data_IF_787641939169
#
_entry.id   IF_787641939169
#
_cell.length_a   1.000
_cell.length_b   1.000
_cell.length_c   1.000
_cell.angle_alpha   90.00
_cell.angle_beta   90.00
_cell.angle_gamma   90.00
#
_symmetry.space_group_name_H-M   'P 1'
#
loop_
_entity.id
_entity.type
_entity.pdbx_description
1 polymer ?
#
# COMPACT_ATOMS: atom_id res chain seq x y z
N UNK A 1 -2.16 34.87 -16.91
CA UNK A 1 -1.57 33.57 -18.17
C UNK A 1 -1.11 32.46 -17.52
N UNK A 2 -0.13 31.84 -16.86
CA UNK A 2 -0.45 30.67 -15.88
C UNK A 2 -1.47 29.91 -14.95
N UNK A 3 -2.13 31.08 -14.26
CA UNK A 3 -3.38 30.71 -13.60
C UNK A 3 -4.59 30.86 -14.18
N UNK A 4 -4.67 31.51 -15.46
CA UNK A 4 -6.20 31.00 -16.66
C UNK A 4 -5.98 29.88 -16.83
N UNK A 5 -4.93 29.58 -17.44
CA UNK A 5 -4.76 28.09 -18.23
C UNK A 5 -5.12 26.78 -17.02
N UNK A 6 -4.62 27.04 -15.48
CA UNK A 6 -5.29 26.16 -14.42
C UNK A 6 -6.70 25.93 -14.10
N UNK A 7 -6.82 27.45 -13.40
CA UNK A 7 -8.47 27.32 -13.72
C UNK A 7 -9.34 26.45 -14.62
N UNK A 8 -8.75 27.19 -16.18
CA UNK A 8 -9.19 26.05 -17.65
C UNK A 8 -9.26 24.51 -17.40
N UNK A 9 -8.41 24.39 -17.45
CA UNK A 9 -8.36 22.86 -16.95
C UNK A 9 -8.79 21.89 -15.60
N UNK A 10 -9.16 22.41 -14.78
CA UNK A 10 -9.92 22.57 -13.45
C UNK A 10 -11.27 22.18 -13.96
N UNK A 11 -12.02 23.27 -14.42
CA UNK A 11 -13.08 23.47 -15.11
C UNK A 11 -13.11 22.35 -15.67
N UNK A 12 -12.57 21.84 -16.94
CA UNK A 12 -12.38 20.91 -17.66
C UNK A 12 -12.73 19.28 -16.68
N UNK A 13 -11.54 19.22 -16.18
CA UNK A 13 -11.60 18.48 -14.98
C UNK A 13 -13.07 17.54 -13.94
N UNK A 14 -13.49 18.96 -13.59
CA UNK A 14 -14.91 19.11 -12.70
C UNK A 14 -16.38 18.78 -13.50
N UNK A 15 -15.89 19.50 -15.38
CA UNK A 15 -17.33 18.97 -16.29
C UNK A 15 -17.23 17.55 -16.71
N UNK A 16 -16.35 16.83 -16.66
CA UNK A 16 -15.74 15.36 -17.14
C UNK A 16 -16.14 14.78 -15.46
N UNK A 17 -16.20 15.15 -14.88
CA UNK A 17 -15.92 14.33 -13.54
C UNK A 17 -17.61 13.91 -12.91
N UNK A 18 -18.34 15.78 -13.50
CA UNK A 18 -19.91 15.40 -13.21
C UNK A 18 -20.47 14.99 -14.42
N UNK A 19 -19.80 14.98 -15.79
CA UNK A 19 -20.89 13.70 -16.26
C UNK A 19 -20.69 12.80 -16.46
N UNK A 20 -20.00 11.90 -15.07
CA UNK A 20 -19.94 10.61 -14.79
C UNK A 20 -21.67 10.82 -13.82
N UNK A 21 -21.82 11.72 -13.24
CA UNK A 21 -22.47 11.61 -12.10
C UNK A 21 -21.70 11.15 -10.78
N UNK A 22 -22.21 10.86 -9.48
CA UNK A 22 -21.87 10.68 -8.50
C UNK A 22 -20.65 9.30 -8.24
N UNK A 23 -20.93 8.19 -9.40
CA UNK A 23 -19.99 7.22 -8.91
C UNK A 23 -18.44 7.82 -9.61
N UNK A 24 -18.61 8.60 -10.84
CA UNK A 24 -17.00 9.06 -11.07
C UNK A 24 -16.13 9.52 -9.81
N UNK A 25 -17.01 10.67 -9.23
CA UNK A 25 -16.12 10.99 -7.88
C UNK A 25 -16.18 9.92 -6.81
N UNK A 26 -17.27 9.13 -6.41
CA UNK A 26 -16.63 7.61 -5.77
C UNK A 26 -15.51 6.89 -6.32
N UNK A 27 -15.52 6.73 -7.40
CA UNK A 27 -13.97 6.15 -8.34
C UNK A 27 -12.73 6.85 -8.13
N UNK A 28 -12.42 8.45 -8.58
CA UNK A 28 -11.72 9.23 -7.84
C UNK A 28 -11.22 9.27 -6.53
N UNK A 29 -12.67 9.37 -5.41
CA UNK A 29 -11.92 8.90 -3.90
C UNK A 29 -11.11 7.68 -3.89
N UNK A 30 -11.30 6.74 -4.18
CA UNK A 30 -11.18 4.93 -4.43
C UNK A 30 -9.29 5.05 -4.83
N UNK A 31 -9.54 5.55 -6.07
CA UNK A 31 -8.45 5.90 -6.64
C UNK A 31 -7.05 6.82 -5.61
N UNK A 32 -7.54 7.51 -5.17
CA UNK A 32 -6.34 8.10 -4.11
C UNK A 32 -6.15 7.68 -2.78
N UNK A 33 -7.14 6.42 -2.28
CA UNK A 33 -7.24 5.87 -1.36
C UNK A 33 -6.10 4.37 -1.52
N UNK A 34 -6.31 4.04 -2.69
CA UNK A 34 -5.68 2.77 -3.31
C UNK A 34 -4.13 3.19 -3.62
N UNK A 35 -4.48 4.38 -3.66
CA UNK A 35 -2.46 5.29 -4.00
C UNK A 35 -2.18 5.49 -3.22
N UNK A 36 -2.61 5.92 -1.73
CA UNK A 36 -2.21 5.92 -0.48
C UNK A 36 -1.99 5.07 0.30
N UNK A 37 -2.39 3.58 -0.24
CA UNK A 37 -2.44 2.06 0.46
C UNK A 37 -1.24 1.53 -0.35
N UNK A 38 -1.09 2.20 -1.53
CA UNK A 38 -0.08 1.04 -2.33
C UNK A 38 1.40 2.17 -2.30
N UNK A 39 1.42 3.30 -1.82
CA UNK A 39 2.07 4.14 -1.78
C UNK A 39 2.86 3.56 -0.19
N UNK A 40 2.18 3.81 0.66
CA UNK A 40 2.75 3.29 2.30
C UNK A 40 3.41 2.20 1.77
N UNK A 41 3.01 0.87 1.21
CA UNK A 41 3.66 -0.39 1.06
C UNK A 41 4.46 -0.48 0.66
N UNK A 42 4.70 0.33 -0.74
CA UNK A 42 6.12 0.50 -1.21
C UNK A 42 6.78 1.22 -0.73
N UNK A 43 6.62 2.02 0.03
CA UNK A 43 7.65 2.69 1.01
C UNK A 43 8.34 1.82 2.17
N UNK A 44 7.43 0.76 3.05
CA UNK A 44 7.62 0.12 3.76
C UNK A 44 8.72 -1.13 3.44
N UNK A 45 8.18 -1.38 2.20
CA UNK A 45 8.90 -2.43 1.49
C UNK A 45 10.07 -2.34 0.85
N UNK A 46 10.68 -1.07 0.38
CA UNK A 46 11.88 -0.61 0.34
C UNK A 46 13.03 -1.77 1.28
N UNK A 47 13.78 -2.80 0.64
CA UNK A 47 14.57 -3.55 0.73
C UNK A 47 15.80 -2.61 1.61
N UNK A 48 16.07 -1.95 0.61
CA UNK A 48 17.14 -1.03 0.48
C UNK A 48 18.58 -1.85 0.71
N UNK A 49 18.42 -3.09 0.49
CA UNK A 49 19.88 -4.43 0.25
C UNK A 49 19.54 -5.51 -0.67
N UNK A 50 20.75 -5.62 -1.74
CA UNK A 50 20.29 -6.41 -2.55
C UNK A 50 20.42 -7.72 -2.43
N UNK A 51 20.16 -8.96 -2.10
CA UNK A 51 20.81 -10.37 -1.59
C UNK A 51 20.08 -11.42 -0.99
N UNK A 52 20.35 -12.72 -0.74
CA UNK A 52 20.41 -13.38 0.13
C UNK A 52 20.02 -13.07 1.32
N UNK A 53 18.68 -13.59 1.65
CA UNK A 53 18.62 -13.46 3.38
C UNK A 53 19.93 -14.07 4.13
N UNK A 54 20.23 -14.81 4.09
CA UNK A 54 21.51 -15.94 4.67
C UNK A 54 22.28 -15.08 4.78
N UNK A 55 23.04 -14.13 3.59
CA UNK A 55 23.74 -13.68 3.27
C UNK A 55 24.06 -12.52 4.25
N UNK A 56 22.72 -11.90 4.13
CA UNK A 56 22.85 -10.35 5.05
C UNK A 56 22.90 -10.97 6.54
N UNK A 57 22.34 -11.78 7.23
CA UNK A 57 22.49 -12.70 8.44
C UNK A 57 24.12 -12.74 8.61
N UNK A 58 24.74 -13.10 7.52
CA UNK A 58 26.11 -13.66 7.93
C UNK A 58 27.29 -12.17 8.17
N UNK A 59 26.63 -11.22 7.19
CA UNK A 59 27.63 -9.65 7.58
C UNK A 59 27.15 -9.37 8.75
N UNK A 60 25.63 -9.39 9.23
CA UNK A 60 25.75 -8.73 10.24
C UNK A 60 26.20 -9.50 11.57
N UNK A 61 26.48 -11.13 11.46
CA UNK A 61 27.11 -11.37 12.77
C UNK A 61 28.21 -11.49 12.71
N UNK A 62 28.97 -10.50 11.41
CA UNK A 62 30.81 -11.00 11.02
C UNK A 62 30.57 -9.20 11.37
N UNK A 63 29.86 -8.56 11.13
CA UNK A 63 30.36 -6.88 11.68
C UNK A 63 29.47 -6.90 12.52
N UNK A 64 28.50 -7.48 12.99
CA UNK A 64 27.78 -6.38 14.59
C UNK A 64 27.13 -5.25 14.28
N UNK A 65 27.31 -4.26 14.94
CA UNK A 65 26.98 -3.38 15.39
C UNK A 65 27.28 -2.25 14.24
N UNK A 66 28.39 -2.47 13.68
CA UNK A 66 29.22 -1.41 12.19
C UNK A 66 28.38 -1.60 11.20
N UNK A 67 27.62 -2.75 11.20
CA UNK A 67 26.98 -3.31 9.73
C UNK A 67 25.92 -1.80 9.57
N UNK A 68 25.88 -1.54 8.27
CA UNK A 68 25.12 -0.17 7.96
C UNK A 68 23.38 -0.88 7.70
N UNK A 69 22.56 -0.49 8.04
CA UNK A 69 20.78 -0.40 8.32
C UNK A 69 20.88 -0.05 7.03
N UNK A 70 20.09 -0.31 6.02
CA UNK A 70 19.46 0.33 4.73
C UNK A 70 17.81 0.46 4.54
N UNK A 71 17.16 -0.85 5.49
CA UNK A 71 15.98 -1.14 4.73
C UNK A 71 15.47 -2.37 5.85
N UNK A 72 14.13 -2.35 6.03
CA UNK A 72 13.28 -3.08 6.44
C UNK A 72 13.85 -4.63 7.06
N UNK A 73 14.44 -5.23 5.84
CA UNK A 73 15.22 -6.20 6.20
C UNK A 73 16.15 -6.76 7.22
N UNK A 74 17.16 -5.76 7.28
CA UNK A 74 18.04 -5.07 8.18
C UNK A 74 17.99 -4.77 9.55
N UNK A 75 17.19 -3.84 9.71
CA UNK A 75 16.32 -4.17 11.00
C UNK A 75 15.65 -5.40 11.62
N UNK A 76 15.25 -5.91 11.10
CA UNK A 76 14.31 -7.05 11.38
C UNK A 76 15.42 -8.43 11.73
N UNK A 77 16.40 -8.35 11.21
CA UNK A 77 17.81 -9.37 10.99
C UNK A 77 18.57 -8.77 12.66
N UNK A 78 18.57 -7.56 12.71
CA UNK A 78 19.28 -6.81 14.05
C UNK A 78 18.59 -7.53 14.94
N UNK A 79 17.52 -7.17 15.23
CA UNK A 79 16.29 -7.91 16.31
C UNK A 79 16.61 -8.87 16.53
N UNK A 80 16.15 -9.82 15.44
CA UNK A 80 15.56 -11.27 15.24
C UNK A 80 17.49 -11.79 15.84
N UNK A 81 18.42 -11.25 15.45
CA UNK A 81 19.82 -11.87 16.16
C UNK A 81 19.87 -11.26 17.64
N UNK A 82 19.39 -10.51 17.77
CA UNK A 82 19.47 -9.87 19.19
C UNK A 82 18.44 -10.71 20.52
N UNK A 83 17.09 -10.83 19.83
CA UNK A 83 15.91 -12.02 20.55
C UNK A 83 16.92 -13.64 20.77
N UNK A 84 17.28 -13.98 19.27
CA UNK A 84 18.36 -15.09 19.58
C UNK A 84 19.32 -15.10 20.77
N UNK A 85 20.21 -13.60 20.92
CA UNK A 85 20.79 -14.10 22.06
C UNK A 85 20.40 -14.13 23.49
N UNK A 86 19.08 -13.80 23.68
CA UNK A 86 18.29 -13.39 24.94
C UNK A 86 17.69 -14.89 25.23
N UNK A 87 17.05 -15.29 23.94
CA UNK A 87 16.67 -16.85 24.18
C UNK A 87 17.43 -18.00 24.42
N UNK A 88 19.02 -17.58 23.96
CA UNK A 88 19.96 -18.63 24.50
C UNK A 88 20.33 -18.22 26.09
N UNK A 89 20.29 -16.86 26.95
CA UNK A 89 20.51 -17.14 28.17
C UNK A 89 19.52 -17.47 28.81
N UNK A 90 18.30 -17.40 28.06
CA UNK A 90 17.59 -18.16 29.15
C UNK A 90 16.85 -19.66 28.99
N UNK A 91 18.19 -20.70 28.11
CA UNK A 91 17.91 -21.38 27.81
C UNK A 91 16.29 -21.77 26.90
N UNK A 92 15.86 -21.02 26.71
CA UNK A 92 14.13 -21.30 25.67
C UNK A 92 14.29 -21.75 24.78
N UNK A 93 12.57 -21.89 23.83
CA UNK A 93 13.24 -22.07 22.44
C UNK A 93 13.14 -20.98 21.22
N UNK A 94 14.16 -20.76 20.65
CA UNK A 94 14.43 -19.38 19.82
C UNK A 94 13.64 -19.36 19.12
N UNK A 95 13.03 -20.15 18.82
CA UNK A 95 11.78 -19.66 17.65
C UNK A 95 10.86 -18.57 17.91
N UNK A 96 10.13 -18.67 19.17
CA UNK A 96 9.05 -17.87 19.59
C UNK A 96 9.78 -16.50 19.77
N UNK A 97 10.85 -16.48 20.33
CA UNK A 97 11.54 -14.86 20.54
C UNK A 97 11.73 -14.11 18.87
N UNK A 98 12.80 -14.95 18.36
CA UNK A 98 12.75 -14.43 17.12
C UNK A 98 10.96 -13.99 16.35
N UNK A 99 10.20 -14.84 16.20
CA UNK A 99 8.61 -14.78 15.81
C UNK A 99 8.48 -13.67 16.57
N UNK A 100 8.53 -13.09 17.95
CA UNK A 100 8.21 -12.06 18.32
C UNK A 100 8.80 -11.08 18.03
N UNK A 101 9.92 -11.14 17.48
CA UNK A 101 10.64 -9.57 17.17
C UNK A 101 10.41 -9.33 15.89
N UNK A 102 10.13 -10.55 15.19
CA UNK A 102 9.32 -10.71 13.64
C UNK A 102 8.38 -9.76 13.50
N UNK A 103 7.78 -9.83 14.68
CA UNK A 103 6.01 -9.98 14.16
C UNK A 103 5.74 -8.00 14.27
N UNK A 104 6.58 -6.99 14.28
CA UNK A 104 5.86 -5.58 14.43
C UNK A 104 6.02 -5.10 13.04
N UNK A 105 7.64 -6.02 12.37
CA UNK A 105 7.68 -5.87 10.80
C UNK A 105 6.79 -6.61 9.49
N UNK A 106 6.06 -7.87 10.47
CA UNK A 106 5.04 -8.54 9.45
C UNK A 106 3.59 -7.90 9.66
N UNK A 107 3.17 -7.30 10.75
CA UNK A 107 2.45 -6.03 10.71
C UNK A 107 2.28 -4.90 9.77
N UNK A 108 3.43 -4.57 9.85
CA UNK A 108 3.97 -2.83 9.01
C UNK A 108 3.90 -3.42 7.71
N UNK A 109 4.30 -4.76 7.09
CA UNK A 109 4.20 -5.13 5.85
C UNK A 109 2.74 -5.25 5.19
N UNK A 110 2.12 -6.14 6.15
CA UNK A 110 0.49 -5.98 5.96
C UNK A 110 0.00 -5.29 5.76
N UNK A 111 0.35 -3.90 6.36
CA UNK A 111 -0.71 -2.79 6.40
C UNK A 111 -1.14 -2.35 5.41
N UNK A 112 -2.74 -1.78 5.53
CA UNK A 112 -3.90 -1.29 4.06
C UNK A 112 -3.53 -3.11 3.29
N UNK A 113 -3.46 -3.83 3.66
CA UNK A 113 -3.17 -5.03 2.61
C UNK A 113 -5.12 -4.93 2.18
N UNK A 114 -5.56 -5.43 3.21
CA UNK A 114 -7.33 -5.56 3.03
C UNK A 114 -7.73 -4.11 2.55
N UNK A 115 -7.85 -2.99 2.95
CA UNK A 115 -8.33 -1.89 2.03
C UNK A 115 -7.72 -1.78 0.76
N UNK A 116 -6.86 -2.00 -0.16
CA UNK A 116 -6.46 -2.31 -1.40
C UNK A 116 -7.16 -3.20 -1.86
N UNK A 117 -7.19 -4.36 -1.40
CA UNK A 117 -8.14 -5.54 -2.07
C UNK A 117 -9.54 -5.36 -1.76
N UNK A 118 -10.02 -4.57 -1.24
CA UNK A 118 -11.33 -3.99 -1.02
C UNK A 118 -11.48 -3.23 -1.84
N UNK A 119 -10.46 -2.61 -2.19
CA UNK A 119 -11.19 -1.12 -3.41
C UNK A 119 -10.66 -1.73 -4.52
N UNK A 120 -9.54 -2.92 -4.95
CA UNK A 120 -9.87 -3.16 -6.72
C UNK A 120 -10.84 -4.63 -6.52
N UNK A 121 -11.36 -5.08 -5.46
CA UNK A 121 -12.46 -5.60 -6.03
C UNK A 121 -13.80 -4.99 -5.95
N UNK A 122 -14.28 -3.84 -5.39
CA UNK A 122 -15.06 -2.98 -5.26
C UNK A 122 -15.33 -1.95 -6.60
N UNK A 123 -13.98 -1.53 -6.92
CA UNK A 123 -14.12 -0.80 -8.22
C UNK A 123 -14.91 -1.09 -9.39
N UNK A 124 -14.66 -1.86 -9.77
CA UNK A 124 -15.13 -2.70 -11.27
C UNK A 124 -16.35 -2.99 -10.80
N UNK A 125 -17.45 -3.17 -9.66
CA UNK A 125 -18.47 -3.12 -9.50
C UNK A 125 -19.45 -1.93 -9.93
N UNK A 126 -18.54 -0.82 -9.24
CA UNK A 126 -18.86 0.35 -8.93
C UNK A 126 -18.92 0.78 -10.50
N UNK A 127 -17.89 0.48 -11.21
CA UNK A 127 -17.79 1.10 -12.69
C UNK A 127 -19.25 0.40 -13.56
N UNK A 128 -19.25 -0.72 -13.13
CA UNK A 128 -20.66 -1.29 -14.03
C UNK A 128 -21.79 -0.77 -13.52
N UNK A 129 -21.71 0.00 -12.16
CA UNK A 129 -23.08 0.38 -12.01
C UNK A 129 -23.36 1.60 -12.94
N UNK A 130 -21.57 2.48 -12.90
CA UNK A 130 -22.27 3.40 -13.45
C UNK A 130 -22.59 3.37 -14.85
N UNK A 131 -22.17 2.28 -15.53
CA UNK A 131 -22.75 2.41 -16.80
C UNK A 131 -24.30 1.71 -17.18
N UNK A 132 -24.37 1.30 -16.35
CA UNK A 132 -26.12 1.22 -16.17
C UNK A 132 -26.55 2.21 -16.08
N UNK A 133 -26.44 3.27 -14.96
CA UNK A 133 -27.26 3.85 -14.55
C UNK A 133 -26.84 5.30 -15.68
N UNK A 134 -25.92 5.21 -16.47
CA UNK A 134 -25.99 6.21 -17.98
C UNK A 134 -26.71 5.30 -18.97
N UNK A 135 -26.87 4.08 -19.01
CA UNK A 135 -28.20 3.83 -19.69
C UNK A 135 -29.22 3.80 -19.22
N UNK A 136 -29.35 3.87 -18.22
CA UNK A 136 -31.18 4.16 -17.53
C UNK A 136 -31.78 5.85 -17.74
N UNK A 137 -30.47 6.43 -17.83
CA UNK A 137 -30.78 7.77 -18.17
C UNK A 137 -31.06 8.43 -20.09
N UNK A 138 -30.01 7.33 -20.56
CA UNK A 138 -30.39 7.52 -21.99
C UNK A 138 -31.26 6.86 -22.54
N UNK A 139 -32.29 5.70 -21.75
CA UNK A 139 -33.70 5.59 -21.62
C UNK A 139 -35.09 6.62 -21.20
N UNK A 140 -34.50 7.34 -20.16
CA UNK A 140 -35.61 7.80 -19.75
C UNK A 140 -35.30 8.81 -20.75
N UNK A 141 -34.16 9.64 -21.20
CA UNK A 141 -34.38 10.94 -22.19
C UNK A 141 -35.15 10.21 -23.78
N UNK A 142 -34.90 9.12 -23.75
CA UNK A 142 -35.96 8.37 -24.88
C UNK A 142 -37.71 8.38 -25.03
N UNK A 143 -37.79 8.12 -23.46
CA UNK A 143 -38.75 8.42 -23.29
C UNK A 143 -39.85 9.89 -23.19
N UNK A 144 -38.98 10.26 -22.66
CA UNK A 144 -39.51 11.82 -22.24
C UNK A 144 -39.24 12.94 -24.00
N UNK A 145 -38.92 12.59 -24.83
CA UNK A 145 -38.72 13.39 -26.43
C UNK A 145 -40.36 12.60 -27.04
#
# INVERSE_FOLDING_TARGET
>A
MNIDYFSSYLDLFVEFMNSGGLVMWVLFALNLLLWYGLGYRYLVLKRGTMGNVRRQIDKHLKRGEKQKIRGILDYAIADSLEASRDAKQVKKKYRYYIYDALFPYMMAIGKYSTMVKTIVILAPLVGLLGTVMGMIETFDALQSS
#
